data_IF_643957910163
#
_entry.id   IF_643957910163
#
_cell.length_a   1.000
_cell.length_b   1.000
_cell.length_c   1.000
_cell.angle_alpha   90.00
_cell.angle_beta   90.00
_cell.angle_gamma   90.00
#
_symmetry.space_group_name_H-M   'P 1'
#
loop_
_entity.id
_entity.type
_entity.pdbx_description
1 polymer ?
#
# COMPACT_ATOMS: atom_id res chain seq x y z
N UNK A 1 -30.95 3.00 -2.51
CA UNK A 1 -30.22 2.15 -2.00
C UNK A 1 -28.97 2.01 -1.59
N UNK A 2 -28.48 2.62 -1.05
CA UNK A 2 -26.37 2.35 -0.81
C UNK A 2 -26.38 1.16 -0.55
N UNK A 3 -25.59 0.97 -1.63
CA UNK A 3 -25.10 -0.21 -1.71
C UNK A 3 -23.99 -0.70 -0.65
N UNK A 4 -23.11 0.05 -0.38
CA UNK A 4 -22.07 0.06 0.82
C UNK A 4 -22.72 -0.57 1.94
N UNK A 5 -24.45 0.46 2.27
CA UNK A 5 -24.84 -0.19 3.48
C UNK A 5 -25.45 -1.63 3.38
N UNK A 6 -25.98 -2.38 1.91
CA UNK A 6 -26.30 -3.34 1.57
C UNK A 6 -25.12 -4.44 1.95
N UNK A 7 -24.15 -4.29 1.43
CA UNK A 7 -22.68 -4.88 1.91
C UNK A 7 -22.69 -5.13 3.63
N UNK A 8 -22.70 -3.70 4.21
CA UNK A 8 -22.72 -4.22 6.01
C UNK A 8 -23.85 -4.87 6.35
N UNK A 9 -24.73 -4.97 5.88
CA UNK A 9 -25.89 -5.59 6.05
C UNK A 9 -25.96 -7.33 6.08
N UNK A 10 -25.41 -7.52 5.08
CA UNK A 10 -24.99 -9.01 4.61
C UNK A 10 -23.72 -9.74 5.41
N UNK A 11 -23.00 -8.91 5.76
CA UNK A 11 -21.89 -9.11 7.29
C UNK A 11 -22.27 -9.08 8.44
N UNK A 12 -23.45 -8.23 8.74
CA UNK A 12 -23.76 -7.90 9.89
C UNK A 12 -24.44 -9.90 10.16
N UNK A 13 -25.24 -9.93 9.34
CA UNK A 13 -26.22 -11.55 8.66
C UNK A 13 -24.79 -12.34 8.30
N UNK A 14 -23.73 -12.46 8.24
CA UNK A 14 -23.10 -13.59 8.22
C UNK A 14 -21.66 -13.46 9.79
N UNK A 15 -22.17 -12.90 10.52
CA UNK A 15 -21.41 -12.55 11.92
C UNK A 15 -21.76 -13.03 12.76
N UNK A 16 -20.91 -14.20 13.58
CA UNK A 16 -21.75 -14.54 14.91
C UNK A 16 -21.38 -13.95 16.50
N UNK A 17 -22.18 -14.39 17.18
CA UNK A 17 -22.71 -13.62 18.54
C UNK A 17 -21.12 -13.75 19.12
N UNK A 18 -20.21 -14.39 19.11
CA UNK A 18 -18.74 -14.60 19.21
C UNK A 18 -17.91 -13.51 18.91
N UNK A 19 -18.27 -13.07 17.46
CA UNK A 19 -17.30 -12.12 16.63
C UNK A 19 -17.86 -11.22 16.76
N UNK A 20 -18.93 -11.08 16.94
CA UNK A 20 -19.38 -9.26 17.41
C UNK A 20 -19.02 -9.38 18.70
N UNK A 21 -18.72 -10.19 19.51
CA UNK A 21 -18.24 -9.76 21.05
C UNK A 21 -16.68 -9.36 21.05
N UNK A 22 -15.52 -10.19 19.61
CA UNK A 22 -14.51 -9.64 19.49
C UNK A 22 -14.51 -8.48 18.43
N UNK A 23 -15.68 -8.32 18.00
CA UNK A 23 -15.86 -6.67 17.06
C UNK A 23 -15.98 -5.35 18.42
N UNK A 24 -16.68 -5.90 19.22
CA UNK A 24 -17.26 -5.10 20.41
C UNK A 24 -15.59 -4.74 21.32
N UNK A 25 -15.11 -5.76 21.55
CA UNK A 25 -13.44 -5.52 22.58
C UNK A 25 -12.97 -4.68 21.56
N UNK A 26 -12.50 -4.87 20.30
CA UNK A 26 -11.70 -3.72 19.27
C UNK A 26 -12.65 -2.76 19.77
N UNK A 27 -13.32 -2.24 19.24
CA UNK A 27 -14.29 -0.85 19.11
C UNK A 27 -14.45 -0.51 20.63
N UNK A 28 -14.00 -0.92 22.22
CA UNK A 28 -14.44 -0.27 22.89
C UNK A 28 -12.73 0.42 23.66
N UNK A 29 -11.46 0.94 22.33
CA UNK A 29 -10.51 1.33 21.76
C UNK A 29 -11.06 2.30 21.26
N UNK A 30 -12.13 3.08 20.18
CA UNK A 30 -12.34 3.83 19.63
C UNK A 30 -14.07 4.44 19.67
N UNK A 31 -14.85 3.56 19.87
CA UNK A 31 -16.19 3.60 20.25
C UNK A 31 -16.32 3.83 21.97
N UNK A 32 -16.89 4.85 22.66
CA UNK A 32 -17.01 5.22 23.94
C UNK A 32 -18.31 3.46 24.49
N UNK A 33 -17.79 3.07 25.32
CA UNK A 33 -18.36 2.09 26.63
C UNK A 33 -20.08 2.39 26.01
N UNK A 34 -20.48 3.51 26.36
CA UNK A 34 -21.57 3.66 26.18
C UNK A 34 -23.10 3.57 25.11
N UNK A 35 -22.12 3.66 23.85
CA UNK A 35 -22.46 3.27 22.68
C UNK A 35 -22.87 2.33 22.44
N UNK A 36 -21.64 1.53 22.56
CA UNK A 36 -20.95 0.03 22.55
C UNK A 36 -22.15 -0.84 23.15
N UNK A 37 -22.74 -0.19 24.19
CA UNK A 37 -23.60 -1.01 25.07
C UNK A 37 -25.10 -1.33 24.46
N UNK A 38 -25.34 0.49 23.69
CA UNK A 38 -26.34 0.28 23.45
C UNK A 38 -26.27 -0.73 21.54
N UNK A 39 -25.07 -1.39 21.55
CA UNK A 39 -25.13 -2.52 20.17
C UNK A 39 -26.11 -3.64 20.64
N UNK A 40 -26.55 -4.03 19.84
CA UNK A 40 -27.57 -5.41 19.64
C UNK A 40 -26.82 -6.06 18.76
N UNK A 41 -27.00 -5.70 17.79
CA UNK A 41 -26.47 -6.39 16.58
C UNK A 41 -25.55 -5.87 16.01
N UNK A 42 -24.86 -6.79 14.66
CA UNK A 42 -23.60 -6.57 13.93
C UNK A 42 -23.84 -4.82 13.08
N UNK A 43 -25.48 -4.73 12.73
CA UNK A 43 -26.04 -3.46 11.77
C UNK A 43 -25.68 -2.50 12.49
N UNK A 44 -25.77 -2.50 14.13
CA UNK A 44 -25.73 -1.28 14.87
C UNK A 44 -24.54 -1.28 15.11
N UNK A 45 -24.12 -1.89 14.97
CA UNK A 45 -22.52 -1.56 15.08
C UNK A 45 -21.76 -0.86 14.26
N UNK A 46 -21.70 -1.38 13.08
CA UNK A 46 -21.60 -0.48 11.78
C UNK A 46 -22.27 1.01 11.42
N UNK A 47 -23.65 0.77 11.60
CA UNK A 47 -24.26 2.50 11.75
C UNK A 47 -23.72 3.54 12.82
N UNK A 48 -23.06 2.85 13.42
CA UNK A 48 -22.33 3.87 14.89
C UNK A 48 -21.21 3.71 14.42
N UNK A 49 -20.13 3.20 14.00
CA UNK A 49 -18.86 3.17 13.05
C UNK A 49 -19.53 4.16 11.91
N UNK A 50 -20.34 3.97 11.15
CA UNK A 50 -20.60 5.07 10.01
C UNK A 50 -20.58 6.53 10.32
N UNK A 51 -21.45 6.32 11.77
CA UNK A 51 -22.08 7.74 12.08
C UNK A 51 -20.85 8.34 12.76
N UNK A 52 -19.92 7.94 13.11
CA UNK A 52 -18.56 8.41 13.70
C UNK A 52 -17.30 8.19 12.92
N UNK A 53 -17.82 8.06 11.21
CA UNK A 53 -16.67 8.39 10.59
C UNK A 53 -15.97 7.66 11.05
N UNK A 54 -15.71 6.51 11.67
CA UNK A 54 -14.47 5.12 11.68
C UNK A 54 -14.45 4.72 10.24
N UNK A 55 -15.61 3.92 9.34
CA UNK A 55 -15.89 3.51 8.50
C UNK A 55 -16.95 3.91 7.87
N UNK A 56 -16.21 4.55 6.42
CA UNK A 56 -16.91 4.96 5.01
C UNK A 56 -16.12 4.18 3.78
N UNK A 57 -17.10 4.38 2.69
CA UNK A 57 -16.98 3.91 1.05
C UNK A 57 -15.59 4.17 0.83
N UNK A 58 -14.88 5.29 1.68
CA UNK A 58 -13.39 5.41 0.55
C UNK A 58 -12.38 5.38 2.05
N UNK A 59 -13.14 4.95 3.26
CA UNK A 59 -12.31 4.54 4.44
C UNK A 59 -12.39 3.14 5.12
N UNK A 60 -11.89 1.99 4.70
CA UNK A 60 -12.21 0.39 4.90
C UNK A 60 -11.29 -0.21 5.65
N UNK A 61 -9.78 0.92 5.64
CA UNK A 61 -8.88 0.30 6.66
C UNK A 61 -9.34 -0.52 8.04
N UNK A 62 -10.15 0.52 8.55
CA UNK A 62 -10.74 0.29 10.42
C UNK A 62 -11.53 -1.29 9.95
N UNK A 63 -12.79 -1.19 9.11
CA UNK A 63 -13.16 -1.94 8.38
C UNK A 63 -12.73 -3.64 8.19
N UNK A 64 -11.79 -3.75 7.32
CA UNK A 64 -10.64 -4.47 6.80
C UNK A 64 -9.82 -5.02 8.54
N UNK A 65 -8.95 -4.10 8.99
CA UNK A 65 -8.50 -4.22 10.21
C UNK A 65 -9.50 -5.11 10.90
N UNK A 66 -10.59 -4.73 11.34
CA UNK A 66 -11.50 -5.59 12.18
C UNK A 66 -11.92 -6.52 11.61
N UNK A 67 -12.23 -6.76 10.50
CA UNK A 67 -12.65 -8.55 9.72
C UNK A 67 -11.43 -9.33 9.77
N UNK A 68 -10.03 -8.77 9.88
CA UNK A 68 -8.82 -9.45 9.58
C UNK A 68 -8.56 -9.98 10.80
N UNK A 69 -9.18 -8.80 12.05
CA UNK A 69 -8.62 -9.50 13.84
C UNK A 69 -9.68 -11.05 13.85
N UNK A 70 -11.24 -10.75 12.82
CA UNK A 70 -12.01 -11.92 13.23
C UNK A 70 -11.36 -12.96 12.52
N UNK A 71 -10.81 -13.23 11.80
CA UNK A 71 -10.15 -13.88 10.52
C UNK A 71 -10.80 -14.86 9.82
N UNK A 72 -12.06 -13.62 9.42
CA UNK A 72 -12.76 -13.81 8.21
C UNK A 72 -12.40 -13.50 7.16
N UNK A 73 -11.44 -14.48 6.27
CA UNK A 73 -11.34 -13.92 4.85
C UNK A 73 -12.52 -13.88 4.07
N UNK A 74 -13.33 -14.57 3.62
CA UNK A 74 -14.31 -14.77 3.37
C UNK A 74 -15.02 -13.42 2.77
N UNK A 75 -14.82 -12.69 4.60
CA UNK A 75 -15.94 -11.14 4.76
C UNK A 75 -14.55 -10.47 3.87
N UNK A 76 -13.37 -10.43 4.11
CA UNK A 76 -12.66 -9.55 3.63
C UNK A 76 -12.65 -9.63 2.08
N UNK A 77 -12.76 -10.89 1.27
CA UNK A 77 -12.93 -10.91 0.08
C UNK A 77 -14.18 -9.92 -0.48
N UNK A 78 -15.31 -10.43 0.28
CA UNK A 78 -16.44 -9.86 -0.16
C UNK A 78 -16.53 -8.42 0.27
N UNK A 79 -15.94 -7.87 0.80
CA UNK A 79 -15.30 -6.47 1.08
C UNK A 79 -14.79 -6.14 -0.01
N UNK A 80 -13.60 -6.71 -0.82
CA UNK A 80 -12.67 -6.37 -1.56
C UNK A 80 -13.85 -6.18 -2.71
N UNK A 81 -14.61 -7.33 -3.29
CA UNK A 81 -14.85 -7.25 -4.35
C UNK A 81 -16.35 -6.62 -4.18
N UNK A 82 -17.06 -6.12 -3.28
CA UNK A 82 -17.51 -4.67 -3.09
C UNK A 82 -17.14 -3.26 -3.71
N UNK A 83 -15.29 -3.39 -3.12
CA UNK A 83 -14.70 -1.97 -3.87
C UNK A 83 -14.23 -2.13 -4.41
N UNK A 84 -14.14 -3.32 -5.56
CA UNK A 84 -13.84 -3.63 -7.10
C UNK A 84 -15.08 -3.75 -8.11
N UNK A 85 -16.07 -4.35 -7.19
CA UNK A 85 -17.68 -4.17 -8.47
C UNK A 85 -17.88 -2.39 -8.46
N UNK A 86 -17.61 -1.57 -7.34
CA UNK A 86 -18.12 -0.39 -7.17
C UNK A 86 -17.18 1.08 -7.57
N UNK A 87 -16.31 0.92 -7.68
CA UNK A 87 -15.01 1.54 -8.18
C UNK A 87 -13.86 1.15 -8.33
N UNK A 88 -13.68 1.45 -9.59
CA UNK A 88 -12.15 1.00 -10.12
C UNK A 88 -11.16 1.81 -8.90
N UNK A 89 -10.46 1.81 -7.96
CA UNK A 89 -9.22 2.29 -7.12
C UNK A 89 -8.99 1.21 -6.30
N UNK A 90 -8.82 -0.29 -6.70
CA UNK A 90 -7.92 -0.79 -5.59
C UNK A 90 -6.71 -0.36 -5.63
N UNK A 91 -6.23 0.41 -4.42
CA UNK A 91 -4.97 0.86 -4.51
C UNK A 91 -4.73 1.31 -2.64
N UNK A 92 -4.38 0.19 -1.78
CA UNK A 92 -3.82 0.73 -0.81
C UNK A 92 -2.84 -0.29 -0.35
N UNK A 93 -3.42 -1.39 -0.26
CA UNK A 93 -2.79 -2.53 -0.03
C UNK A 93 -1.31 -3.03 -0.71
N UNK A 94 -1.42 -2.60 -2.12
CA UNK A 94 -0.59 -2.77 -3.06
C UNK A 94 0.73 -1.87 -2.40
N UNK A 95 0.04 -0.59 -2.14
CA UNK A 95 1.27 0.47 -2.43
C UNK A 95 2.23 -0.15 -1.64
N UNK A 96 2.08 -0.37 -0.36
CA UNK A 96 2.56 -0.82 0.78
C UNK A 96 4.20 -1.91 0.69
N UNK A 97 3.62 -2.41 0.10
CA UNK A 97 4.54 -4.10 -0.84
C UNK A 97 4.92 -3.69 -1.91
N UNK A 98 4.87 -2.90 -2.48
CA UNK A 98 5.67 -2.44 -3.80
C UNK A 98 6.37 -0.69 -3.66
N UNK A 99 6.33 -0.53 -2.13
CA UNK A 99 7.09 0.48 -1.66
C UNK A 99 8.10 -0.01 -0.88
N UNK A 100 7.61 -1.42 -0.32
CA UNK A 100 8.94 -1.82 0.21
C UNK A 100 9.98 -2.31 -0.30
N UNK A 101 8.83 -3.08 -1.72
CA UNK A 101 10.10 -3.97 -2.94
C UNK A 101 10.86 -2.87 -3.62
N UNK A 102 10.80 -1.08 -3.56
CA UNK A 102 10.74 -0.33 -4.30
C UNK A 102 12.39 0.31 -3.03
N UNK A 103 11.74 0.00 -1.87
CA UNK A 103 12.72 0.63 -1.14
C UNK A 103 14.25 -0.53 -1.16
N UNK A 104 13.60 -1.51 -0.88
CA UNK A 104 15.00 -2.30 -1.02
C UNK A 104 15.52 -2.38 -2.27
N UNK A 105 14.94 -2.34 -3.32
CA UNK A 105 15.57 -2.02 -5.08
C UNK A 105 16.25 -0.85 -4.60
N UNK A 106 16.03 0.29 -3.79
CA UNK A 106 16.90 1.48 -3.98
C UNK A 106 18.24 1.41 -2.71
N UNK A 107 17.94 0.94 -1.89
CA UNK A 107 18.98 0.67 -0.98
C UNK A 107 20.10 -0.39 -1.72
N UNK A 108 19.53 -1.65 -2.52
CA UNK A 108 20.52 -2.23 -3.08
C UNK A 108 21.33 -1.47 -4.34
N UNK A 109 20.58 -0.93 -5.03
CA UNK A 109 21.05 -0.10 -6.09
C UNK A 109 21.93 0.80 -5.70
N UNK A 110 21.88 2.33 -4.70
CA UNK A 110 22.30 2.78 -4.15
C UNK A 110 23.69 1.86 -3.42
N UNK A 111 23.89 0.99 -2.70
CA UNK A 111 24.84 0.16 -2.58
C UNK A 111 25.92 -0.25 -4.12
N UNK A 112 24.95 -0.68 -4.80
CA UNK A 112 25.63 -1.39 -5.94
C UNK A 112 25.85 -0.27 -7.07
N UNK A 113 25.17 0.55 -7.33
CA UNK A 113 25.52 1.67 -8.26
C UNK A 113 26.79 3.06 -8.18
N UNK A 114 27.86 3.04 -8.30
CA UNK A 114 28.88 4.19 -8.08
C UNK A 114 28.65 4.86 -9.55
N UNK A 115 29.56 4.76 -10.44
CA UNK A 115 29.43 6.18 -11.23
C UNK A 115 28.39 5.85 -12.61
N UNK A 116 27.66 5.35 -12.60
CA UNK A 116 26.89 5.08 -13.86
C UNK A 116 25.58 5.39 -13.53
N UNK A 117 25.22 5.89 -12.08
CA UNK A 117 23.31 6.21 -11.93
C UNK A 117 22.70 7.18 -12.87
N UNK A 118 24.38 8.04 -13.98
CA UNK A 118 23.91 8.78 -14.43
C UNK A 118 22.88 8.58 -15.85
N UNK A 119 23.61 7.01 -15.87
CA UNK A 119 22.81 6.56 -17.43
C UNK A 119 21.58 5.65 -17.06
N UNK A 120 21.87 5.37 -15.63
CA UNK A 120 20.05 4.55 -15.09
C UNK A 120 19.07 5.92 -14.78
N UNK A 121 19.90 6.74 -14.94
CA UNK A 121 18.30 8.08 -14.37
C UNK A 121 17.71 8.47 -15.88
N UNK A 122 18.94 8.44 -16.60
CA UNK A 122 17.86 9.06 -18.34
C UNK A 122 17.33 7.72 -18.85
N UNK A 123 18.29 6.62 -18.57
CA UNK A 123 16.92 5.85 -18.83
C UNK A 123 15.26 5.63 -18.12
N UNK A 124 15.48 5.87 -16.91
CA UNK A 124 14.25 5.92 -16.24
C UNK A 124 13.23 7.13 -17.03
N UNK A 125 14.19 7.74 -17.99
CA UNK A 125 13.48 8.89 -18.19
C UNK A 125 13.11 10.32 -17.42
N UNK A 126 14.02 10.49 -16.27
CA UNK A 126 14.39 11.32 -15.89
C UNK A 126 15.40 13.09 -17.17
N UNK A 127 14.89 14.14 -17.39
CA UNK A 127 15.29 15.00 -17.37
C UNK A 127 16.36 15.48 -17.04
N UNK A 128 17.58 15.58 -18.05
CA UNK A 128 18.78 16.60 -18.04
C UNK A 128 19.00 17.21 -16.71
N UNK A 129 17.61 18.25 -16.93
CA UNK A 129 17.84 19.58 -15.95
C UNK A 129 17.57 19.20 -14.78
N UNK A 130 16.79 17.88 -14.60
CA UNK A 130 16.33 17.63 -13.22
C UNK A 130 17.59 16.77 -12.25
N UNK A 131 18.11 16.07 -13.25
CA UNK A 131 19.55 15.63 -13.02
C UNK A 131 20.66 16.32 -12.57
N UNK A 132 20.94 17.81 -13.44
CA UNK A 132 21.65 18.62 -13.17
C UNK A 132 21.25 19.50 -11.49
N UNK A 133 20.33 19.54 -11.53
CA UNK A 133 19.27 20.50 -10.20
C UNK A 133 20.05 19.16 -9.37
N UNK A 134 20.01 17.91 -9.11
CA UNK A 134 20.45 16.74 -8.10
C UNK A 134 21.39 16.99 -7.68
N UNK A 135 22.46 17.29 -9.19
CA UNK A 135 24.19 16.93 -9.37
C UNK A 135 24.54 18.56 -8.21
N UNK A 136 23.54 19.44 -8.16
CA UNK A 136 23.93 21.24 -8.04
C UNK A 136 23.61 21.10 -6.20
N UNK A 137 22.68 20.53 -6.12
CA UNK A 137 22.35 20.23 -4.73
C UNK A 137 22.99 19.55 -3.87
N UNK A 138 23.55 18.13 -4.80
CA UNK A 138 24.24 17.18 -3.08
C UNK A 138 25.58 17.04 -4.40
N UNK A 139 26.03 17.47 -4.35
CA UNK A 139 27.98 17.68 -5.47
C UNK A 139 28.68 16.19 -5.11
N UNK A 140 28.57 16.37 -3.44
CA UNK A 140 29.79 15.24 -2.87
C UNK A 140 29.04 13.97 -2.56
N UNK A 141 27.88 13.77 -2.85
CA UNK A 141 27.45 12.47 -2.31
C UNK A 141 26.77 11.72 -3.46
N UNK A 142 27.50 10.24 -4.10
CA UNK A 142 26.78 10.20 -5.15
C UNK A 142 25.58 9.00 -5.15
N UNK A 143 25.67 8.29 -3.70
CA UNK A 143 24.81 7.79 -2.87
C UNK A 143 22.99 8.50 -2.66
N UNK A 144 23.40 9.99 -1.90
CA UNK A 144 22.25 10.77 -1.86
C UNK A 144 21.90 11.49 -3.74
N UNK A 145 22.45 11.69 -5.01
CA UNK A 145 22.10 11.98 -6.02
C UNK A 145 21.30 10.76 -6.62
N UNK A 146 21.89 9.33 -6.59
CA UNK A 146 21.00 8.71 -7.05
C UNK A 146 19.80 8.45 -5.97
N UNK A 147 19.73 8.09 -4.70
CA UNK A 147 18.32 8.70 -3.70
C UNK A 147 17.17 9.71 -4.62
N UNK A 148 17.64 10.65 -4.79
CA UNK A 148 16.68 11.76 -5.12
C UNK A 148 16.32 11.31 -6.29
N UNK A 149 17.26 10.99 -7.29
CA UNK A 149 16.90 10.76 -8.95
C UNK A 149 15.79 9.60 -8.92
N UNK A 150 15.86 7.91 -7.84
CA UNK A 150 14.72 7.58 -7.55
C UNK A 150 13.66 7.99 -7.37
N UNK A 151 13.72 8.95 -6.19
CA UNK A 151 12.38 9.46 -5.17
C UNK A 151 11.61 10.25 -6.18
N UNK A 152 12.71 10.88 -7.05
CA UNK A 152 11.82 12.15 -7.88
C UNK A 152 11.67 10.99 -9.27
N UNK A 153 11.78 10.32 -9.41
CA UNK A 153 11.56 8.84 -10.71
C UNK A 153 9.95 8.21 -10.14
N UNK A 154 10.18 8.07 -8.86
CA UNK A 154 8.82 7.62 -8.28
C UNK A 154 7.78 8.58 -8.30
N UNK A 155 8.05 9.79 -8.11
CA UNK A 155 7.06 11.15 -7.63
C UNK A 155 6.85 11.19 -9.28
N UNK A 156 7.55 10.76 -10.00
CA UNK A 156 6.93 11.13 -11.78
C UNK A 156 5.90 10.04 -12.53
N UNK A 157 6.44 8.60 -11.70
CA UNK A 157 5.82 7.64 -12.29
C UNK A 157 4.37 7.28 -11.36
N UNK A 158 4.63 7.75 -10.29
CA UNK A 158 3.52 7.51 -9.44
C UNK A 158 3.05 5.99 -8.74
N UNK A 159 1.63 5.93 -9.17
CA UNK A 159 1.14 4.03 -8.83
C UNK A 159 1.71 3.71 -9.93
N UNK A 160 2.45 3.81 -11.26
CA UNK A 160 3.24 2.93 -12.47
C UNK A 160 4.76 2.78 -11.90
N UNK A 161 5.06 2.94 -10.67
CA UNK A 161 6.35 2.64 -10.48
C UNK A 161 7.09 1.14 -10.01
N UNK A 162 6.81 0.05 -11.12
CA UNK A 162 6.70 -0.81 -10.78
C UNK A 162 8.84 -1.15 -10.22
N UNK A 163 9.16 -2.39 -9.70
CA UNK A 163 9.86 -2.75 -9.89
C UNK A 163 10.64 -3.20 -10.86
N UNK A 164 9.73 -3.79 -11.65
CA UNK A 164 10.02 -4.46 -13.05
C UNK A 164 10.54 -3.32 -13.96
N UNK A 165 10.34 -2.09 -13.75
CA UNK A 165 11.02 -1.33 -14.80
C UNK A 165 12.41 -0.32 -14.51
N UNK A 166 12.61 -0.55 -13.05
CA UNK A 166 13.77 -0.72 -12.31
C UNK A 166 14.85 -1.44 -12.89
N UNK A 167 14.73 -2.67 -12.36
CA UNK A 167 14.95 -4.04 -13.39
C UNK A 167 15.11 -3.67 -14.71
N UNK A 168 14.39 -3.66 -15.64
CA UNK A 168 14.31 -2.91 -17.12
C UNK A 168 15.69 -2.37 -17.03
N UNK A 169 15.64 -1.08 -16.31
CA UNK A 169 16.98 0.31 -16.57
C UNK A 169 17.97 -0.56 -16.66
N UNK A 170 18.26 -0.89 -15.50
CA UNK A 170 19.34 -1.52 -14.75
C UNK A 170 20.00 -2.43 -15.57
N UNK A 171 19.31 -4.11 -16.15
CA UNK A 171 19.56 -4.31 -17.54
C UNK A 171 19.90 -3.67 -18.46
N UNK A 172 19.44 -2.69 -18.84
CA UNK A 172 19.88 -1.90 -19.97
C UNK A 172 20.75 -0.95 -20.01
N UNK A 173 21.22 -0.56 -18.86
CA UNK A 173 22.56 -0.17 -18.52
C UNK A 173 23.76 -1.08 -18.37
N UNK A 174 23.58 -2.50 -18.51
CA UNK A 174 24.06 -3.29 -18.27
C UNK A 174 24.42 -3.81 -16.71
N UNK A 175 23.55 -3.59 -15.83
CA UNK A 175 24.07 -3.76 -14.47
C UNK A 175 23.06 -4.89 -14.12
N UNK A 176 23.69 -5.97 -14.90
CA UNK A 176 22.74 -7.17 -14.65
C UNK A 176 23.04 -8.11 -13.14
N UNK A 177 24.54 -7.78 -12.59
CA UNK A 177 24.74 -8.00 -11.29
C UNK A 177 24.03 -7.63 -10.11
N UNK A 178 23.42 -6.23 -10.27
CA UNK A 178 22.17 -5.44 -9.54
C UNK A 178 20.96 -6.04 -9.77
N UNK A 179 20.66 -6.00 -10.97
CA UNK A 179 18.81 -6.59 -11.47
C UNK A 179 18.66 -7.87 -10.36
N UNK A 180 20.11 -8.88 -10.62
CA UNK A 180 19.57 -10.14 -10.16
C UNK A 180 19.88 -10.29 -9.01
N UNK A 181 20.33 -9.05 -8.36
CA UNK A 181 20.79 -9.04 -6.62
C UNK A 181 18.91 -8.34 -6.20
N UNK A 182 18.48 -7.42 -7.22
CA UNK A 182 17.05 -7.00 -6.89
C UNK A 182 16.11 -8.36 -6.92
N UNK A 183 16.38 -8.74 -7.63
CA UNK A 183 15.16 -10.05 -8.16
C UNK A 183 15.53 -11.03 -7.18
N UNK A 184 16.43 -11.21 -6.82
CA UNK A 184 16.80 -12.30 -5.73
C UNK A 184 15.74 -12.30 -4.39
N UNK A 185 16.49 -10.35 -4.03
CA UNK A 185 15.80 -9.98 -2.59
C UNK A 185 14.21 -9.91 -2.62
N UNK A 186 13.68 -9.83 -4.52
CA UNK A 186 12.09 -9.57 -4.14
C UNK A 186 11.79 -10.79 -4.13
N UNK A 187 12.55 -12.06 -4.84
CA UNK A 187 11.73 -13.45 -4.69
C UNK A 187 11.83 -13.67 -2.85
N UNK A 188 12.82 -13.81 -2.46
CA UNK A 188 12.88 -14.63 -0.84
C UNK A 188 11.70 -14.01 -0.22
N UNK A 189 11.06 -13.10 -0.32
CA UNK A 189 10.14 -12.18 0.26
C UNK A 189 8.73 -12.71 -0.29
N UNK A 190 8.78 -13.49 -1.24
CA UNK A 190 7.12 -13.68 -1.85
C UNK A 190 6.90 -15.55 -1.23
N UNK A 191 8.26 -16.28 -0.25
CA UNK A 191 7.87 -17.49 0.03
C UNK A 191 7.56 -17.36 1.33
#
# INVERSE_FOLDING_TARGET
MDPFLSLLHSFSMSLSDNELSALKFLCLSKIGKRKLESVKTGNDLFTILLEQREIAREKVDFLQLMIKTIKREDLIMQLQEFIEGGQGDVVDHLDEKEKCQQNVAFEVICDNVGKNWKMLVRRLGISDTKIDRILTANPYNLQEQLMQSLREWQKWKGKEAKVADLIKALRDCKMNLVADKVELELFQRDD
#
